data_IF_604305459780
#
_entry.id   IF_604305459780
#
_cell.length_a   1.000
_cell.length_b   1.000
_cell.length_c   1.000
_cell.angle_alpha   90.00
_cell.angle_beta   90.00
_cell.angle_gamma   90.00
#
_symmetry.space_group_name_H-M   'P 1'
#
loop_
_entity.id
_entity.type
_entity.pdbx_description
1 polymer ?
#
# COMPACT_ATOMS: atom_id res chain seq x y z
N UNK A 1 -47.42 37.18 -10.46
CA UNK A 1 -45.86 36.39 -10.23
C UNK A 1 -45.24 36.07 -8.81
N UNK A 2 -45.46 37.25 -7.86
CA UNK A 2 -45.51 36.82 -6.09
C UNK A 2 -46.04 35.31 -5.87
N UNK A 3 -47.70 35.77 -5.82
CA UNK A 3 -48.45 34.41 -5.01
C UNK A 3 -47.98 32.82 -5.20
N UNK A 4 -47.07 32.77 -7.23
CA UNK A 4 -46.72 31.77 -7.25
C UNK A 4 -45.09 31.10 -6.54
N UNK A 5 -44.20 32.14 -6.39
CA UNK A 5 -43.53 31.89 -5.43
C UNK A 5 -43.56 31.36 -3.93
N UNK A 6 -44.58 32.13 -3.06
CA UNK A 6 -44.87 31.96 -2.03
C UNK A 6 -45.38 30.35 -1.44
N UNK A 7 -46.00 30.08 -2.68
CA UNK A 7 -47.02 28.33 -2.82
C UNK A 7 -45.33 27.41 -3.07
N UNK A 8 -44.85 27.90 -3.92
CA UNK A 8 -43.53 27.16 -4.06
C UNK A 8 -42.51 26.87 -2.63
N UNK A 9 -42.69 27.88 -2.00
CA UNK A 9 -41.65 27.67 -0.82
C UNK A 9 -42.28 27.48 0.65
N UNK A 10 -43.86 27.30 0.22
CA UNK A 10 -44.19 26.59 1.44
C UNK A 10 -44.16 25.06 1.43
N UNK A 11 -45.02 24.49 -0.34
CA UNK A 11 -44.77 23.51 -0.22
C UNK A 11 -43.68 22.79 -0.49
N UNK A 12 -42.23 23.67 -0.55
CA UNK A 12 -40.50 22.57 -0.24
C UNK A 12 -40.57 22.96 1.36
N UNK A 13 -41.02 23.81 2.20
CA UNK A 13 -40.76 23.97 3.57
C UNK A 13 -41.89 22.44 4.39
N UNK A 14 -43.04 22.72 4.28
CA UNK A 14 -43.78 21.50 4.29
C UNK A 14 -42.72 19.85 3.87
N UNK A 15 -42.57 19.94 3.05
CA UNK A 15 -41.58 18.66 1.97
C UNK A 15 -40.15 18.47 3.25
N UNK A 16 -39.92 19.55 3.41
CA UNK A 16 -38.73 19.10 4.63
C UNK A 16 -38.95 18.79 6.01
N UNK A 17 -39.90 19.93 6.70
CA UNK A 17 -40.74 19.23 7.81
C UNK A 17 -41.51 17.35 7.74
N UNK A 18 -41.73 16.90 6.92
CA UNK A 18 -42.20 15.96 6.73
C UNK A 18 -41.38 14.56 6.42
N UNK A 19 -40.14 15.07 5.92
CA UNK A 19 -38.64 14.58 5.64
C UNK A 19 -38.05 14.35 7.28
N UNK A 20 -38.26 15.53 8.16
CA UNK A 20 -37.79 15.46 9.35
C UNK A 20 -38.68 14.70 10.28
N UNK A 21 -40.18 14.85 9.74
CA UNK A 21 -40.64 13.96 10.77
C UNK A 21 -40.84 12.34 11.03
N UNK A 22 -40.13 11.70 9.56
CA UNK A 22 -40.05 10.58 9.50
C UNK A 22 -38.88 9.41 9.70
N UNK A 23 -37.82 10.49 10.31
CA UNK A 23 -36.86 10.21 11.09
C UNK A 23 -36.83 9.28 12.20
N UNK A 24 -38.37 10.22 13.32
CA UNK A 24 -38.06 10.01 14.28
C UNK A 24 -38.69 8.45 15.24
N UNK A 25 -38.92 7.40 14.33
CA UNK A 25 -39.60 6.43 14.64
C UNK A 25 -39.08 4.63 14.51
N UNK A 26 -37.88 5.22 13.86
CA UNK A 26 -36.88 3.64 14.23
C UNK A 26 -35.29 4.02 14.64
N UNK A 27 -35.30 3.65 15.85
CA UNK A 27 -33.54 3.51 16.64
C UNK A 27 -33.13 2.61 16.03
N UNK A 28 -32.20 2.99 14.11
CA UNK A 28 -31.76 2.19 13.64
C UNK A 28 -30.35 2.85 14.61
N UNK A 29 -29.17 2.32 14.70
CA UNK A 29 -28.02 2.49 14.95
C UNK A 29 -27.42 3.93 13.88
N UNK A 30 -27.33 5.19 14.74
CA UNK A 30 -26.71 5.84 13.43
C UNK A 30 -25.15 5.80 13.10
N UNK A 31 -25.15 5.56 11.76
CA UNK A 31 -23.64 5.49 11.05
C UNK A 31 -22.82 6.21 11.48
N UNK A 32 -21.78 6.23 12.39
CA UNK A 32 -20.56 7.13 12.42
C UNK A 32 -20.24 7.99 11.91
N UNK A 33 -20.55 9.31 11.23
CA UNK A 33 -19.63 10.11 10.71
C UNK A 33 -18.55 10.25 9.83
N UNK A 34 -17.75 9.36 10.89
CA UNK A 34 -16.51 9.23 10.24
C UNK A 34 -16.64 7.85 9.01
N UNK A 35 -17.16 6.81 8.96
CA UNK A 35 -17.63 5.64 8.13
C UNK A 35 -18.07 6.53 6.98
N UNK A 36 -19.48 7.47 7.33
CA UNK A 36 -20.36 8.13 6.22
C UNK A 36 -19.38 8.66 5.44
N UNK A 37 -18.08 9.48 5.83
CA UNK A 37 -17.28 10.16 5.33
C UNK A 37 -16.14 9.11 4.28
N UNK A 38 -15.57 8.29 4.91
CA UNK A 38 -14.83 6.86 4.31
C UNK A 38 -15.48 6.65 3.18
N UNK A 39 -16.98 6.13 3.23
CA UNK A 39 -17.30 5.81 2.17
C UNK A 39 -17.56 6.73 1.14
N UNK A 40 -18.02 7.89 1.34
CA UNK A 40 -17.89 8.98 -0.33
C UNK A 40 -16.55 9.40 -0.73
N UNK A 41 -15.35 9.14 0.77
CA UNK A 41 -14.52 8.97 -0.27
C UNK A 41 -13.76 7.67 -0.91
N UNK A 42 -14.17 6.42 -0.42
CA UNK A 42 -13.68 5.12 -1.21
C UNK A 42 -14.54 5.50 -2.69
N UNK A 43 -15.97 5.97 -2.62
CA UNK A 43 -16.68 6.11 -3.75
C UNK A 43 -16.22 7.63 -4.84
N UNK A 44 -15.11 8.48 -4.34
CA UNK A 44 -14.63 9.63 -5.37
C UNK A 44 -13.29 8.84 -5.48
N UNK A 45 -12.88 8.34 -4.77
CA UNK A 45 -11.45 7.93 -5.42
C UNK A 45 -11.33 6.45 -6.24
N UNK A 46 -12.77 5.76 -6.71
CA UNK A 46 -12.38 4.24 -7.11
C UNK A 46 -13.85 4.79 -7.91
N UNK A 47 -14.01 5.98 -8.08
CA UNK A 47 -15.39 6.96 -9.56
C UNK A 47 -16.41 5.97 -9.23
N UNK A 48 -16.75 5.23 -8.01
CA UNK A 48 -18.17 4.48 -8.16
C UNK A 48 -19.34 5.21 -8.88
N UNK A 49 -20.37 4.26 -8.85
CA UNK A 49 -21.93 4.66 -8.99
C UNK A 49 -22.13 4.07 -8.07
N UNK A 50 -22.86 5.48 -7.49
CA UNK A 50 -23.74 5.35 -5.82
C UNK A 50 -24.79 4.50 -6.01
N UNK A 51 -25.30 3.89 -7.17
CA UNK A 51 -26.39 2.91 -7.20
C UNK A 51 -25.74 1.17 -7.22
N UNK A 52 -24.73 1.23 -7.18
CA UNK A 52 -23.91 -0.14 -6.89
C UNK A 52 -23.14 -0.41 -5.47
N UNK A 53 -22.80 0.74 -5.33
CA UNK A 53 -22.61 0.86 -4.35
C UNK A 53 -22.46 1.08 -2.65
N UNK A 54 -23.00 0.16 -1.75
CA UNK A 54 -23.44 0.36 -0.28
C UNK A 54 -23.22 -0.40 0.75
N UNK A 55 -23.04 0.19 1.99
CA UNK A 55 -22.55 -0.28 2.98
C UNK A 55 -23.41 -1.64 3.88
N UNK A 56 -23.00 -2.59 4.03
CA UNK A 56 -23.86 -3.96 4.23
C UNK A 56 -23.93 -3.96 5.82
N UNK A 57 -22.24 -3.47 6.21
CA UNK A 57 -22.27 -3.87 7.93
C UNK A 57 -20.84 -3.31 8.01
N UNK A 58 -20.89 -2.23 9.48
CA UNK A 58 -19.73 -1.98 10.35
C UNK A 58 -19.51 -2.73 11.49
N UNK A 59 -17.84 -2.56 11.97
CA UNK A 59 -17.80 -2.98 13.32
C UNK A 59 -16.34 -2.07 14.02
N UNK A 60 -16.66 -1.68 14.81
CA UNK A 60 -15.38 -0.93 15.84
C UNK A 60 -14.06 -2.21 15.40
N UNK A 61 -13.05 -1.82 15.75
CA UNK A 61 -11.53 -2.47 15.55
C UNK A 61 -10.65 -1.64 15.71
N UNK A 62 -10.07 -1.94 17.03
CA UNK A 62 -8.40 -1.50 17.09
C UNK A 62 -7.48 -2.46 16.42
N UNK A 63 -6.64 -1.49 15.73
CA UNK A 63 -5.60 -1.63 14.99
C UNK A 63 -4.28 -1.83 15.58
N UNK A 64 -3.11 -2.98 15.75
CA UNK A 64 -1.66 -3.27 15.99
C UNK A 64 -0.59 -2.50 15.23
N UNK A 65 -1.12 -2.00 13.97
CA UNK A 65 -0.12 -1.46 12.80
C UNK A 65 -1.04 -0.35 12.14
N UNK A 66 -0.42 0.18 11.25
CA UNK A 66 -0.75 0.92 10.32
C UNK A 66 -1.12 -0.06 9.38
N UNK A 67 -1.14 -1.11 8.84
CA UNK A 67 -1.96 -2.80 8.00
C UNK A 67 -2.99 -1.98 8.15
N UNK A 68 -3.58 -1.63 9.14
CA UNK A 68 -5.16 -1.71 9.82
C UNK A 68 -5.43 -3.26 9.44
N UNK A 69 -4.92 -4.23 9.76
CA UNK A 69 -5.56 -5.46 9.66
C UNK A 69 -5.26 -5.78 8.42
N UNK A 70 -4.79 -5.29 7.46
CA UNK A 70 -4.71 -6.25 6.12
C UNK A 70 -3.18 -5.78 5.55
N UNK A 71 -2.28 -6.50 6.00
CA UNK A 71 -1.07 -6.76 5.36
C UNK A 71 -0.71 -7.26 4.78
N UNK A 72 -0.31 -6.27 3.32
CA UNK A 72 0.26 -6.56 2.21
C UNK A 72 1.69 -7.60 2.29
N UNK A 73 1.95 -8.46 1.20
CA UNK A 73 3.55 -8.92 1.50
C UNK A 73 4.13 -8.18 0.77
N UNK A 74 5.52 -7.79 1.62
CA UNK A 74 6.47 -7.59 1.30
C UNK A 74 6.43 -5.83 1.67
N UNK A 75 5.31 -5.60 2.56
CA UNK A 75 5.54 -4.25 2.79
C UNK A 75 5.52 -4.32 4.80
N UNK A 76 6.15 -3.10 4.92
CA UNK A 76 6.67 -3.12 6.34
C UNK A 76 5.48 -2.17 6.78
N UNK A 77 4.93 -1.86 7.95
CA UNK A 77 4.19 -1.21 8.59
C UNK A 77 4.60 -0.51 10.17
N UNK A 78 4.36 0.23 10.60
CA UNK A 78 4.46 0.92 11.76
C UNK A 78 3.75 0.00 12.58
N UNK A 79 4.53 -0.36 13.93
CA UNK A 79 3.36 -0.94 15.34
C UNK A 79 2.99 0.21 15.88
N UNK A 80 1.72 0.62 15.48
CA UNK A 80 1.12 1.75 16.04
C UNK A 80 -0.52 1.17 16.08
N UNK A 81 -0.50 1.49 18.10
CA UNK A 81 -2.30 1.09 18.24
C UNK A 81 -3.09 2.10 17.53
N UNK A 82 -4.15 1.81 16.61
CA UNK A 82 -4.85 2.20 16.02
C UNK A 82 -6.57 2.34 16.14
N UNK A 83 -6.96 3.01 16.35
CA UNK A 83 -8.45 3.01 16.36
C UNK A 83 -9.62 3.14 15.19
N UNK A 84 -10.47 2.38 14.93
CA UNK A 84 -10.75 2.45 13.45
C UNK A 84 -12.29 1.35 13.26
N UNK A 85 -12.65 1.08 11.96
CA UNK A 85 -13.74 0.19 11.44
C UNK A 85 -13.48 -0.55 10.37
N UNK A 86 -13.93 -1.68 10.42
CA UNK A 86 -14.28 -2.95 9.55
C UNK A 86 -15.31 -2.12 8.90
N UNK A 87 -15.60 -2.30 7.86
CA UNK A 87 -16.63 -1.96 6.72
C UNK A 87 -16.71 -2.90 5.79
N UNK A 88 -17.45 -3.26 5.68
CA UNK A 88 -18.55 -4.47 4.55
C UNK A 88 -19.49 -3.33 3.29
N UNK A 89 -19.25 -3.42 2.17
CA UNK A 89 -19.83 -3.04 1.39
C UNK A 89 -20.10 -4.15 0.12
N UNK A 90 -21.15 -4.21 -0.24
CA UNK A 90 -21.98 -4.35 -1.85
C UNK A 90 -21.03 -3.83 -2.52
N UNK A 91 -20.37 -3.76 -3.69
CA UNK A 91 -20.15 -3.19 -5.07
C UNK A 91 -20.22 -3.90 -6.18
N UNK A 92 -21.14 -3.55 -7.33
CA UNK A 92 -22.34 -4.05 -8.07
C UNK A 92 -22.64 -5.47 -7.74
N UNK A 93 -22.59 -6.15 -6.34
CA UNK A 93 -23.26 -7.55 -6.17
C UNK A 93 -22.40 -8.56 -5.33
N UNK A 94 -20.90 -7.52 -5.58
CA UNK A 94 -19.84 -8.53 -4.91
C UNK A 94 -19.66 -7.51 -3.31
N UNK A 95 -19.48 -8.71 -2.18
CA UNK A 95 -19.05 -8.02 -1.15
C UNK A 95 -17.57 -8.17 -0.97
N UNK A 96 -16.88 -6.40 -0.51
CA UNK A 96 -15.48 -5.99 -0.36
C UNK A 96 -15.61 -5.79 0.80
N UNK A 97 -14.48 -5.72 1.44
CA UNK A 97 -13.97 -5.39 3.01
C UNK A 97 -12.99 -4.12 2.54
N UNK A 98 -13.37 -3.14 3.39
CA UNK A 98 -12.51 -1.91 3.58
C UNK A 98 -12.27 -1.91 5.49
N UNK A 99 -10.65 -1.80 5.45
CA UNK A 99 -10.55 -1.25 6.95
C UNK A 99 -9.95 -0.35 7.38
N UNK A 100 -10.20 0.26 8.42
CA UNK A 100 -10.47 2.20 8.32
C UNK A 100 -9.47 2.75 9.45
N UNK A 101 -8.86 3.61 9.35
CA UNK A 101 -8.79 4.32 10.59
C UNK A 101 -9.59 5.76 11.41
N UNK A 102 -9.38 6.26 12.34
CA UNK A 102 -10.70 7.05 13.19
C UNK A 102 -10.16 8.73 12.31
N UNK A 103 -8.94 8.65 11.69
CA UNK A 103 -8.78 9.72 11.03
C UNK A 103 -9.48 9.93 9.72
N UNK A 104 -10.02 8.51 9.25
CA UNK A 104 -10.57 8.57 7.90
C UNK A 104 -9.40 8.10 6.44
N UNK A 105 -8.34 7.10 7.02
CA UNK A 105 -7.68 6.67 6.14
C UNK A 105 -8.22 4.93 5.99
N UNK A 106 -8.35 4.42 4.67
CA UNK A 106 -8.78 3.15 4.97
C UNK A 106 -7.64 2.13 3.41
N UNK A 107 -8.08 1.15 3.96
CA UNK A 107 -7.59 0.10 2.96
C UNK A 107 -8.66 -0.83 2.49
N UNK A 108 -8.14 -1.37 1.41
CA UNK A 108 -9.34 -2.26 0.35
C UNK A 108 -8.78 -3.83 0.71
N UNK A 109 -9.21 -4.52 1.87
CA UNK A 109 -8.42 -5.52 2.41
C UNK A 109 -8.90 -6.65 1.38
N UNK A 110 -9.98 -6.86 0.27
CA UNK A 110 -10.66 -7.33 -0.36
C UNK A 110 -9.20 -7.42 -1.75
N UNK A 111 -8.98 -6.09 -2.03
CA UNK A 111 -7.64 -6.28 -3.12
C UNK A 111 -6.18 -6.59 -2.13
N UNK A 112 -6.30 -5.82 -1.19
CA UNK A 112 -4.79 -6.42 -0.96
C UNK A 112 -4.80 -7.98 -0.75
N UNK A 113 -5.49 -8.92 -0.15
CA UNK A 113 -5.94 -10.11 -0.06
C UNK A 113 -5.83 -10.98 -1.54
N UNK A 114 -5.87 -10.41 -2.38
CA UNK A 114 -6.62 -10.59 -3.76
C UNK A 114 -4.38 -10.64 -4.33
N UNK A 115 -3.87 -9.58 -3.89
CA UNK A 115 -2.56 -9.39 -4.38
C UNK A 115 -1.49 -10.34 -3.62
N UNK A 116 -2.32 -10.37 -2.37
CA UNK A 116 -1.04 -11.64 -1.82
C UNK A 116 -1.58 -13.50 -2.11
N UNK A 117 -2.76 -13.47 -2.51
CA UNK A 117 -3.11 -14.99 -3.20
C UNK A 117 -1.98 -14.64 -4.61
N UNK A 118 -2.07 -13.51 -5.45
CA UNK A 118 -1.36 -13.71 -6.71
C UNK A 118 0.34 -13.41 -6.54
N UNK A 119 0.39 -13.05 -5.53
CA UNK A 119 1.81 -13.25 -4.58
C UNK A 119 2.75 -14.56 -5.21
N UNK A 120 3.95 -14.69 -6.27
CA UNK A 120 4.46 -15.97 -6.72
C UNK A 120 5.90 -15.73 -6.75
N UNK A 121 6.29 -14.45 -7.05
CA UNK A 121 7.67 -13.95 -6.79
C UNK A 121 8.58 -13.66 -5.81
N UNK A 122 9.70 -14.79 -5.72
CA UNK A 122 10.31 -14.34 -4.45
C UNK A 122 11.70 -14.16 -5.18
N UNK A 123 12.98 -13.32 -5.31
CA UNK A 123 14.26 -12.93 -5.29
C UNK A 123 14.94 -14.09 -4.96
N UNK A 124 15.36 -14.25 -3.54
CA UNK A 124 15.96 -15.67 -3.00
C UNK A 124 15.79 -16.69 -3.81
N UNK A 125 14.71 -17.27 -4.25
CA UNK A 125 14.59 -18.29 -4.87
C UNK A 125 14.75 -18.41 -5.97
N UNK A 126 14.08 -17.55 -6.77
CA UNK A 126 14.25 -17.05 -7.78
C UNK A 126 15.97 -16.91 -8.95
N UNK A 127 16.17 -16.60 -7.70
CA UNK A 127 18.15 -15.70 -8.30
C UNK A 127 19.17 -16.95 -7.61
N UNK A 128 18.77 -17.66 -6.74
CA UNK A 128 19.52 -18.64 -5.55
C UNK A 128 20.11 -17.62 -4.65
N UNK A 129 19.92 -16.42 -4.23
CA UNK A 129 20.77 -16.02 -2.86
C UNK A 129 21.06 -16.27 -2.26
N UNK A 130 20.81 -17.19 -1.48
CA UNK A 130 21.11 -17.66 -0.06
C UNK A 130 22.25 -18.38 -0.24
N UNK A 131 22.94 -18.31 -1.32
CA UNK A 131 24.48 -18.53 -1.41
C UNK A 131 25.29 -17.09 -1.63
N UNK A 132 24.55 -15.80 -0.99
CA UNK A 132 25.62 -14.52 -1.36
C UNK A 132 26.54 -14.41 -0.25
N UNK A 133 27.86 -14.30 -0.91
CA UNK A 133 28.94 -14.03 0.44
C UNK A 133 29.45 -12.85 0.46
N UNK A 134 28.65 -11.83 -0.52
CA UNK A 134 29.08 -10.27 -0.41
C UNK A 134 28.03 -9.85 -0.99
N UNK A 135 27.63 -8.51 -0.70
CA UNK A 135 26.20 -7.90 -1.09
C UNK A 135 27.51 -6.53 -1.07
N UNK A 136 27.56 -5.85 -2.69
CA UNK A 136 28.10 -4.78 -2.90
C UNK A 136 26.83 -3.78 -3.61
N UNK A 137 26.79 -2.42 -3.16
CA UNK A 137 26.06 -1.50 -4.17
C UNK A 137 27.41 -0.78 -4.75
N UNK A 138 26.67 -0.15 -6.11
CA UNK A 138 28.18 0.76 -6.86
C UNK A 138 26.60 1.63 -7.45
N UNK A 139 27.44 2.86 -8.01
CA UNK A 139 26.77 3.82 -8.72
C UNK A 139 26.61 3.11 -10.19
N UNK A 140 25.51 3.16 -10.47
CA UNK A 140 25.36 2.73 -12.47
C UNK A 140 25.98 3.44 -13.37
N UNK A 141 25.98 4.75 -12.99
CA UNK A 141 26.54 5.54 -14.60
C UNK A 141 28.34 5.48 -14.67
N UNK A 142 29.22 5.50 -13.40
CA UNK A 142 30.58 4.85 -13.51
C UNK A 142 31.09 3.73 -12.68
N UNK A 143 30.04 2.48 -12.18
CA UNK A 143 30.75 1.69 -11.24
C UNK A 143 31.38 2.18 -10.25
N UNK A 144 31.01 3.26 -9.45
CA UNK A 144 32.20 3.47 -8.43
C UNK A 144 31.20 2.79 -7.67
N UNK A 145 32.12 2.28 -6.03
CA UNK A 145 31.32 1.38 -5.26
C UNK A 145 30.81 2.71 -4.36
N UNK A 146 29.84 2.21 -4.07
CA UNK A 146 29.58 2.73 -2.67
C UNK A 146 29.45 2.21 -1.38
N UNK A 147 29.03 1.10 -1.28
CA UNK A 147 29.85 0.26 -0.26
C UNK A 147 29.43 -1.18 -0.59
N UNK A 148 30.29 -2.53 0.46
CA UNK A 148 29.91 -3.36 0.60
C UNK A 148 29.50 -4.08 1.81
N UNK A 149 29.05 -5.43 2.36
CA UNK A 149 28.25 -5.97 3.66
C UNK A 149 28.97 -7.44 3.05
N UNK A 150 29.79 -7.63 4.21
CA UNK A 150 30.58 -9.33 3.94
C UNK A 150 30.18 -9.88 5.55
N UNK A 151 29.79 -9.12 6.55
CA UNK A 151 29.07 -10.13 7.65
C UNK A 151 28.17 -10.55 7.41
N UNK A 152 28.06 -11.90 7.84
CA UNK A 152 27.68 -12.98 7.50
C UNK A 152 25.62 -13.04 8.47
N UNK A 153 25.67 -12.12 9.72
CA UNK A 153 24.53 -12.03 10.22
C UNK A 153 23.91 -10.82 9.30
N UNK A 154 24.54 -9.89 8.68
CA UNK A 154 23.86 -8.57 8.26
C UNK A 154 23.41 -9.51 6.93
N UNK A 155 24.03 -10.31 6.24
CA UNK A 155 24.14 -10.44 4.68
C UNK A 155 22.84 -11.66 5.12
N UNK A 156 22.82 -12.35 6.35
CA UNK A 156 21.25 -13.59 6.15
C UNK A 156 20.14 -12.55 6.59
N UNK A 157 20.31 -11.50 7.58
CA UNK A 157 18.74 -10.71 7.76
C UNK A 157 18.51 -9.69 6.58
N UNK A 158 19.62 -9.32 5.12
CA UNK A 158 19.03 -8.66 4.03
C UNK A 158 18.59 -10.00 3.53
N UNK A 159 19.58 -11.17 3.39
CA UNK A 159 18.79 -12.26 2.71
C UNK A 159 17.35 -12.62 2.64
N UNK A 160 16.93 -12.43 4.64
CA UNK A 160 15.84 -13.32 4.85
C UNK A 160 14.39 -12.09 4.72
N UNK A 161 15.37 -10.66 4.73
CA UNK A 161 13.99 -9.74 4.53
C UNK A 161 13.35 -9.54 2.62
N UNK A 162 14.65 -10.45 1.80
CA UNK A 162 14.30 -10.51 0.53
C UNK A 162 13.31 -12.06 -0.14
N UNK A 163 13.22 -12.73 1.04
CA UNK A 163 12.78 -14.02 1.40
C UNK A 163 11.37 -13.92 1.33
N UNK A 164 10.13 -12.87 0.65
CA UNK A 164 9.24 -13.36 1.07
C UNK A 164 8.65 -13.29 -0.57
N UNK A 165 7.49 -13.44 -0.81
CA UNK A 165 6.42 -14.10 -2.12
C UNK A 165 5.79 -12.79 -2.30
N UNK A 166 6.37 -12.48 -3.47
CA UNK A 166 5.46 -10.70 -3.92
C UNK A 166 4.77 -10.79 -5.13
N UNK A 167 4.18 -10.17 -5.17
CA UNK A 167 3.19 -9.97 -6.38
C UNK A 167 4.27 -8.91 -7.42
N UNK A 168 4.75 -9.13 -8.82
CA UNK A 168 5.46 -8.33 -9.55
C UNK A 168 4.69 -8.25 -11.02
N UNK A 169 4.63 -6.93 -11.62
CA UNK A 169 4.04 -7.15 -12.56
C UNK A 169 5.39 -6.18 -13.41
N UNK A 170 5.87 -6.58 -14.74
CA UNK A 170 6.05 -6.19 -15.72
C UNK A 170 6.10 -4.30 -15.39
N UNK A 171 7.53 -3.56 -15.97
CA UNK A 171 7.08 -2.77 -15.74
C UNK A 171 7.66 -1.62 -17.07
N UNK A 172 8.24 -0.55 -17.05
CA UNK A 172 9.03 -0.16 -18.10
C UNK A 172 9.93 0.15 -17.88
N UNK A 173 11.25 0.58 -18.79
CA UNK A 173 12.41 0.63 -18.89
C UNK A 173 13.02 0.87 -17.65
N UNK A 174 14.12 0.42 -16.78
CA UNK A 174 14.37 1.25 -15.71
C UNK A 174 16.18 2.07 -16.15
N UNK A 175 16.00 3.36 -16.20
CA UNK A 175 17.35 3.86 -16.03
C UNK A 175 17.25 4.17 -14.40
N UNK A 176 18.34 2.87 -13.92
CA UNK A 176 18.66 2.96 -12.79
C UNK A 176 19.92 4.28 -12.21
N UNK A 177 19.56 4.99 -11.73
CA UNK A 177 21.55 5.41 -10.25
C UNK A 177 21.83 4.58 -10.05
N UNK A 178 21.76 3.27 -9.50
CA UNK A 178 22.38 2.31 -8.14
C UNK A 178 22.04 0.32 -9.30
N UNK A 179 23.34 -0.02 -8.72
CA UNK A 179 23.69 -1.39 -9.35
C UNK A 179 24.17 -1.79 -7.88
N UNK A 180 22.90 -3.15 -7.51
CA UNK A 180 23.08 -4.03 -6.23
C UNK A 180 23.72 -5.21 -6.78
N UNK A 181 24.83 -5.32 -6.79
CA UNK A 181 25.54 -6.69 -6.90
C UNK A 181 25.08 -8.01 -5.55
N UNK A 182 24.60 -9.24 -5.66
CA UNK A 182 24.78 -9.92 -4.64
C UNK A 182 25.93 -11.06 -5.02
N UNK A 183 27.11 -11.17 -4.91
CA UNK A 183 28.25 -11.89 -5.11
C UNK A 183 28.43 -13.26 -4.78
N UNK A 184 28.46 -14.45 -5.31
CA UNK A 184 28.13 -15.37 -5.05
C UNK A 184 29.25 -16.23 -5.48
N UNK A 185 29.76 -17.48 -4.88
CA UNK A 185 30.61 -18.43 -5.09
C UNK A 185 30.51 -18.81 -6.70
N UNK A 186 29.09 -19.38 -7.41
CA UNK A 186 28.71 -19.92 -8.71
C UNK A 186 28.60 -18.43 -9.91
N UNK A 187 27.64 -17.76 -9.44
CA UNK A 187 28.31 -16.41 -10.30
C UNK A 187 27.20 -15.33 -9.24
N UNK A 188 27.72 -13.92 -9.86
CA UNK A 188 26.69 -12.78 -9.48
C UNK A 188 25.83 -12.65 -10.14
N UNK A 189 24.36 -11.60 -9.02
CA UNK A 189 23.24 -11.29 -10.10
C UNK A 189 23.34 -9.83 -9.52
N UNK A 190 23.18 -8.85 -10.93
CA UNK A 190 23.01 -7.59 -10.84
C UNK A 190 21.75 -6.89 -10.46
N UNK A 191 21.24 -6.17 -9.70
CA UNK A 191 20.29 -5.81 -10.00
C UNK A 191 20.50 -4.20 -10.02
N UNK A 192 19.33 -3.64 -10.98
CA UNK A 192 19.55 -2.12 -11.03
C UNK A 192 18.54 -1.45 -10.26
N UNK A 193 18.67 -0.40 -9.30
CA UNK A 193 17.63 -0.05 -8.65
C UNK A 193 17.53 1.11 -8.71
N UNK A 194 16.66 1.99 -7.66
CA UNK A 194 16.50 3.77 -7.84
C UNK A 194 16.39 3.95 -9.20
N UNK A 195 15.06 3.49 -10.04
CA UNK A 195 14.90 3.90 -11.45
C UNK A 195 14.45 5.27 -11.17
N UNK A 196 15.02 6.00 -12.22
CA UNK A 196 14.40 7.24 -12.00
C UNK A 196 13.18 7.87 -11.86
N UNK A 197 12.02 6.91 -13.29
CA UNK A 197 10.79 6.86 -13.37
C UNK A 197 9.99 6.30 -11.95
N UNK A 198 10.38 5.40 -11.33
CA UNK A 198 9.60 4.80 -10.31
C UNK A 198 10.97 4.11 -9.25
N UNK A 199 11.20 4.38 -8.06
CA UNK A 199 11.70 3.90 -7.39
C UNK A 199 11.52 2.40 -6.81
N UNK A 200 10.24 1.91 -7.17
CA UNK A 200 9.82 0.85 -7.12
C UNK A 200 10.28 -0.17 -7.83
N UNK A 201 10.99 0.55 -9.14
CA UNK A 201 11.59 -0.97 -10.01
C UNK A 201 12.98 -1.26 -9.64
N UNK A 202 13.03 -2.74 -10.33
CA UNK A 202 14.20 -3.31 -10.46
C UNK A 202 14.22 -4.17 -11.45
N UNK A 203 15.56 -3.63 -12.51
CA UNK A 203 15.94 -4.16 -13.39
C UNK A 203 16.50 -5.38 -12.99
N UNK A 204 16.51 -6.83 -13.61
CA UNK A 204 17.39 -7.77 -12.98
C UNK A 204 17.79 -8.41 -15.14
N UNK A 205 16.84 -9.11 -14.62
CA UNK A 205 16.76 -9.92 -16.70
C UNK A 205 15.62 -9.32 -17.11
N UNK A 206 14.58 -8.49 -16.65
CA UNK A 206 13.60 -7.72 -17.39
C UNK A 206 13.38 -6.46 -15.83
N UNK A 207 13.02 -5.30 -16.86
CA UNK A 207 12.23 -4.39 -15.65
C UNK A 207 10.68 -4.98 -14.71
N UNK A 208 10.99 -5.08 -13.31
CA UNK A 208 9.94 -5.68 -12.72
C UNK A 208 9.36 -4.68 -11.71
N UNK A 209 8.27 -4.36 -11.51
CA UNK A 209 7.35 -3.50 -10.17
C UNK A 209 7.65 -4.35 -9.02
N UNK A 210 8.54 -4.11 -8.11
CA UNK A 210 8.61 -5.04 -6.83
C UNK A 210 8.12 -4.77 -5.34
N UNK A 211 7.55 -3.26 -6.02
CA UNK A 211 6.70 -2.45 -4.89
C UNK A 211 7.86 -1.95 -3.84
N UNK A 212 7.54 -1.97 -1.89
CA UNK A 212 8.42 -1.40 -1.62
C UNK A 212 9.46 -2.64 -1.51
N UNK A 213 9.06 -3.93 -1.58
CA UNK A 213 10.36 -4.67 -0.63
C UNK A 213 11.44 -4.95 -1.12
N UNK A 214 11.77 -4.36 -2.07
CA UNK A 214 13.34 -4.38 -2.94
C UNK A 214 13.85 -3.15 -1.72
N UNK A 215 12.98 -1.56 -1.86
CA UNK A 215 13.43 -0.04 -1.82
C UNK A 215 14.05 -0.43 0.20
N UNK A 216 13.38 -1.11 0.94
CA UNK A 216 13.79 -1.59 2.56
C UNK A 216 14.81 -2.27 2.33
N UNK A 217 15.25 -3.36 1.43
CA UNK A 217 16.65 -3.59 1.22
C UNK A 217 17.66 -2.79 1.22
N UNK A 218 17.59 -1.65 0.33
CA UNK A 218 18.45 -1.08 -0.40
C UNK A 218 18.66 0.22 0.40
N UNK A 219 18.01 0.56 1.23
CA UNK A 219 17.73 1.69 2.42
C UNK A 219 18.64 0.93 3.74
N UNK A 220 18.41 -0.35 4.24
CA UNK A 220 19.02 -0.87 4.96
C UNK A 220 20.54 -0.97 4.56
N UNK A 221 20.98 -0.95 3.63
CA UNK A 221 22.20 -1.35 2.89
C UNK A 221 22.82 0.08 3.51
N UNK A 222 22.32 0.77 2.53
CA UNK A 222 22.40 2.47 2.37
C UNK A 222 22.32 3.09 4.18
N UNK A 223 21.70 2.64 5.50
CA UNK A 223 21.79 3.17 6.64
C UNK A 223 23.05 2.37 7.39
N UNK A 224 23.29 1.29 6.64
CA UNK A 224 24.55 0.80 7.59
C UNK A 224 25.99 1.52 7.08
N UNK A 225 25.86 2.43 5.71
CA UNK A 225 27.24 3.42 5.58
C UNK A 225 27.03 4.10 6.38
N UNK A 226 27.18 4.48 7.36
CA UNK A 226 27.10 5.87 8.13
C UNK A 226 27.12 7.27 7.70
N UNK A 227 27.25 7.19 5.83
CA UNK A 227 27.37 9.12 5.12
C UNK A 227 26.46 8.63 3.69
N UNK A 228 26.01 9.30 3.40
CA UNK A 228 25.34 9.14 2.05
C UNK A 228 25.46 10.10 1.57
N UNK A 229 25.63 10.02 0.33
CA UNK A 229 25.89 11.05 -0.89
C UNK A 229 24.80 12.29 -0.56
N UNK A 230 25.29 13.40 -0.55
CA UNK A 230 24.10 14.64 -0.28
C UNK A 230 23.56 14.60 0.85
N UNK A 231 24.24 13.96 1.93
CA UNK A 231 23.72 14.13 3.20
C UNK A 231 24.52 15.33 3.70
N UNK A 232 24.17 16.29 4.46
CA UNK A 232 25.00 17.59 4.94
C UNK A 232 26.02 16.42 6.17
N UNK A 233 27.46 17.11 5.68
CA UNK A 233 28.66 16.38 6.75
C UNK A 233 28.57 17.41 8.56
#
# INVERSE_FOLDING_TARGET
>A
MKKNLIKIINERTEQVKNNSKSIEENVSEEVPEIVSLVLAKIISDYKLDNQNFSLESYEEKTWESTALGCPKNGMMYAQVITEGYILNVTNYGETEQYNTDSKGNYINCSEINQSNINSDFNFVKKYNLEETEKITLFTNKNNKLVSSIENKEELLSIIDSLNIEIEVKTSDKCEANYKLVFEKISSDIEMLVYCQNNPYYVEVEQSLNAGKSILSVVEKILTNMGNFPGMPQ
#
